data_IF_717762924130
#
_entry.id   IF_717762924130
#
_cell.length_a   1.000
_cell.length_b   1.000
_cell.length_c   1.000
_cell.angle_alpha   90.00
_cell.angle_beta   90.00
_cell.angle_gamma   90.00
#
_symmetry.space_group_name_H-M   'P 1'
#
loop_
_entity.id
_entity.type
_entity.pdbx_description
1 polymer ?
#
# COMPACT_ATOMS: atom_id res chain seq x y z
N UNK A 1 -4.34 -1.43 14.12
CA UNK A 1 -4.77 -2.71 13.30
C UNK A 1 -5.54 -2.14 12.42
N UNK A 2 -5.33 -2.66 10.78
CA UNK A 2 -6.83 -2.42 10.23
C UNK A 2 -7.62 -2.27 10.09
N UNK A 3 -9.08 -1.64 9.61
CA UNK A 3 -10.68 -2.07 9.66
C UNK A 3 -10.98 -2.92 9.36
N UNK A 4 -11.78 -3.95 9.94
CA UNK A 4 -12.32 -5.29 9.17
C UNK A 4 -12.90 -4.84 8.00
N UNK A 5 -13.62 -3.66 7.64
CA UNK A 5 -14.17 -3.63 6.15
C UNK A 5 -13.31 -3.59 5.29
N UNK A 6 -12.18 -2.37 5.05
CA UNK A 6 -10.70 -2.53 4.82
C UNK A 6 -9.88 -4.31 4.46
N UNK A 7 -9.94 -5.12 5.65
CA UNK A 7 -9.76 -6.53 5.21
C UNK A 7 -10.52 -7.51 4.54
N UNK A 8 -11.99 -6.71 4.69
CA UNK A 8 -13.00 -7.95 4.13
C UNK A 8 -12.71 -7.41 2.35
N UNK A 9 -12.57 -5.84 2.32
CA UNK A 9 -12.79 -5.30 0.71
C UNK A 9 -11.74 -5.98 -0.05
N UNK A 10 -10.17 -6.25 0.57
CA UNK A 10 -9.25 -6.67 0.18
C UNK A 10 -9.24 -8.37 0.00
N UNK A 11 -9.65 -8.48 0.03
CA UNK A 11 -10.16 -10.15 0.53
C UNK A 11 -11.00 -10.35 -1.07
N UNK A 12 -11.93 -9.23 -0.97
CA UNK A 12 -13.00 -9.54 -2.10
C UNK A 12 -12.35 -9.37 -3.63
N UNK A 13 -11.45 -8.37 -3.74
CA UNK A 13 -10.76 -8.01 -4.47
C UNK A 13 -9.61 -9.36 -4.64
N UNK A 14 -9.27 -10.13 -4.09
CA UNK A 14 -8.30 -11.12 -4.35
C UNK A 14 -9.51 -12.16 -5.14
N UNK A 15 -11.03 -12.87 -4.14
CA UNK A 15 -11.23 -13.54 -4.59
C UNK A 15 -12.66 -13.05 -6.09
N UNK A 16 -12.42 -11.75 -6.67
CA UNK A 16 -12.46 -11.32 -7.73
C UNK A 16 -11.34 -11.50 -9.12
N UNK A 17 -10.20 -12.11 -8.62
CA UNK A 17 -9.11 -12.43 -9.26
C UNK A 17 -8.14 -10.86 -9.55
N UNK A 18 -8.78 -9.82 -8.51
CA UNK A 18 -7.33 -8.92 -8.46
C UNK A 18 -6.47 -8.89 -8.27
N UNK A 19 -5.41 -8.45 -8.75
CA UNK A 19 -3.75 -8.63 -8.45
C UNK A 19 -3.60 -8.01 -6.57
N UNK A 20 -2.87 -8.69 -6.12
CA UNK A 20 -2.09 -8.42 -4.68
C UNK A 20 -2.08 -6.98 -4.33
N UNK A 21 -1.33 -6.18 -5.43
CA UNK A 21 -1.08 -4.87 -5.73
C UNK A 21 -2.11 -3.94 -5.49
N UNK A 22 -3.77 -4.50 -6.14
CA UNK A 22 -4.84 -4.04 -6.55
C UNK A 22 -5.15 -4.10 -4.85
N UNK A 23 -5.63 -5.42 -4.22
CA UNK A 23 -6.04 -5.46 -3.04
C UNK A 23 -5.34 -4.78 -1.55
N UNK A 24 -3.78 -4.95 -1.66
CA UNK A 24 -3.02 -4.14 -1.19
C UNK A 24 -3.67 -2.34 -1.19
N UNK A 25 -3.78 -1.91 -1.98
CA UNK A 25 -4.72 -0.71 -2.45
C UNK A 25 -5.74 0.15 -1.48
N UNK A 26 -6.16 -0.90 -1.04
CA UNK A 26 -7.43 -0.97 -0.11
C UNK A 26 -7.05 -0.04 1.40
N UNK A 27 -5.55 -0.99 1.30
CA UNK A 27 -4.78 -0.34 3.10
C UNK A 27 -4.36 0.74 2.56
N UNK A 28 -3.99 0.92 1.93
CA UNK A 28 -3.11 2.27 1.39
C UNK A 28 -4.06 3.97 1.25
N UNK A 29 -5.48 3.35 0.64
CA UNK A 29 -6.49 4.26 0.88
C UNK A 29 -6.70 4.52 2.34
N UNK A 30 -6.79 3.34 3.05
CA UNK A 30 -7.28 3.33 4.71
C UNK A 30 -6.43 4.01 5.29
N UNK A 31 -5.19 4.30 4.99
CA UNK A 31 -4.13 5.13 5.92
C UNK A 31 -4.03 6.52 5.10
N UNK A 32 -4.40 6.89 3.62
CA UNK A 32 -4.86 8.28 3.27
C UNK A 32 -5.72 9.01 4.30
N UNK A 33 -7.00 8.38 4.33
CA UNK A 33 -8.28 8.90 4.90
C UNK A 33 -7.83 9.04 6.56
N UNK A 34 -6.99 8.18 7.48
CA UNK A 34 -6.90 8.15 8.60
C UNK A 34 -6.11 9.05 8.65
N UNK A 35 -5.05 9.65 7.76
CA UNK A 35 -3.87 11.32 7.74
C UNK A 35 -4.90 12.19 7.38
N UNK A 36 -5.96 12.14 6.46
CA UNK A 36 -7.27 13.23 6.41
C UNK A 36 -8.09 13.17 7.20
N UNK A 37 -8.27 12.38 8.13
CA UNK A 37 -9.28 12.85 9.27
C UNK A 37 -8.47 13.14 10.42
N UNK A 38 -7.10 13.31 10.57
CA UNK A 38 -6.07 13.48 11.75
C UNK A 38 -6.28 12.39 12.43
N UNK A 39 -6.29 11.19 12.72
CA UNK A 39 -5.60 10.73 13.16
C UNK A 39 -4.01 10.72 13.62
N UNK A 40 -3.50 10.54 12.72
CA UNK A 40 -2.18 10.69 12.66
C UNK A 40 -1.59 11.28 11.58
N UNK A 41 -0.57 12.03 11.50
CA UNK A 41 0.26 12.68 10.20
C UNK A 41 0.87 11.62 9.43
N UNK A 42 1.78 12.09 8.39
CA UNK A 42 3.01 11.04 7.69
C UNK A 42 3.70 12.04 6.87
N UNK A 43 4.97 12.16 6.81
CA UNK A 43 6.38 13.58 6.84
C UNK A 43 6.16 13.15 5.00
N UNK A 44 5.43 12.32 4.53
CA UNK A 44 5.57 12.28 2.98
C UNK A 44 4.45 10.81 2.60
N UNK A 45 4.13 11.32 1.46
CA UNK A 45 3.43 10.40 0.95
C UNK A 45 3.61 8.72 0.52
N UNK A 46 5.35 8.96 0.05
CA UNK A 46 5.71 7.33 0.30
C UNK A 46 6.10 6.94 1.54
N UNK A 47 6.07 7.84 3.14
CA UNK A 47 5.69 7.12 4.48
C UNK A 47 4.28 6.39 4.57
N UNK A 48 3.23 7.16 4.14
CA UNK A 48 1.74 6.83 4.18
C UNK A 48 1.63 5.61 3.22
N UNK A 49 1.77 5.32 1.86
CA UNK A 49 1.71 4.18 1.21
C UNK A 49 2.43 3.26 1.53
N UNK A 50 4.03 3.16 1.97
CA UNK A 50 4.68 2.23 3.01
C UNK A 50 3.82 1.56 4.52
N UNK A 51 2.98 2.41 5.16
CA UNK A 51 2.59 2.02 6.37
C UNK A 51 0.87 1.30 5.66
N UNK A 52 0.70 1.77 4.87
CA UNK A 52 -0.83 1.23 4.10
C UNK A 52 0.03 -0.23 3.95
N UNK A 53 1.28 -0.74 2.92
CA UNK A 53 1.66 -1.49 2.39
C UNK A 53 2.25 -2.70 3.44
N UNK A 54 2.56 -2.01 4.73
CA UNK A 54 2.88 -3.23 5.78
C UNK A 54 1.43 -3.79 6.68
N UNK A 55 0.70 -3.40 6.45
CA UNK A 55 -0.45 -3.57 7.00
C UNK A 55 -1.28 -4.21 6.01
N UNK A 56 -1.01 -4.15 4.94
CA UNK A 56 -1.71 -5.35 3.88
C UNK A 56 -1.01 -6.58 3.84
N UNK A 57 0.35 -6.87 4.06
CA UNK A 57 1.25 -7.95 4.45
C UNK A 57 0.74 -8.47 5.05
N UNK A 58 0.99 -7.61 6.68
CA UNK A 58 0.15 -8.55 8.63
C UNK A 58 -1.14 -8.99 8.06
N UNK A 59 -2.27 -8.50 7.29
CA UNK A 59 -3.48 -8.67 7.01
C UNK A 59 -3.57 -9.86 6.61
N UNK A 60 -2.38 -10.64 5.41
CA UNK A 60 -2.52 -11.87 4.93
C UNK A 60 -2.68 -11.55 3.51
N UNK A 61 -2.40 -10.19 2.50
CA UNK A 61 -2.79 -10.08 1.31
C UNK A 61 -1.25 -10.42 0.88
N UNK A 62 -1.19 -11.46 -0.33
CA UNK A 62 0.03 -11.81 -0.89
C UNK A 62 1.22 -11.00 -1.76
N UNK A 63 1.17 -9.71 -1.06
CA UNK A 63 2.49 -9.03 -1.56
C UNK A 63 3.89 -9.36 -1.44
N UNK A 64 4.24 -9.08 -2.64
CA UNK A 64 5.74 -9.52 -2.48
C UNK A 64 6.68 -8.52 -1.55
N UNK A 65 7.71 -8.47 -1.07
CA UNK A 65 8.50 -7.42 -0.52
C UNK A 65 9.29 -6.80 -1.67
N UNK A 66 9.34 -5.52 -1.16
CA UNK A 66 10.23 -4.69 -2.41
C UNK A 66 11.78 -5.36 -3.02
N UNK A 67 11.75 -4.74 -3.96
CA UNK A 67 13.46 -5.54 -4.80
C UNK A 67 14.72 -4.61 -4.16
N UNK A 68 15.38 -4.82 -4.42
CA UNK A 68 16.68 -4.44 -3.67
C UNK A 68 16.76 -2.91 -4.57
N UNK A 69 16.57 -3.12 -5.46
CA UNK A 69 16.57 -1.56 -6.28
C UNK A 69 15.77 -0.17 -5.96
N UNK A 70 14.67 -1.18 -5.00
CA UNK A 70 12.94 -0.25 -4.61
C UNK A 70 13.34 0.10 -3.32
N UNK A 71 14.06 -0.34 -2.23
CA UNK A 71 13.77 -0.36 -0.93
C UNK A 71 15.27 -1.14 -0.18
N UNK A 72 15.68 -0.54 1.13
CA UNK A 72 16.88 -0.66 2.20
C UNK A 72 16.95 -2.27 2.00
N UNK A 73 17.58 -3.23 2.84
CA UNK A 73 17.99 -4.25 3.31
C UNK A 73 17.26 -4.03 4.16
N UNK A 74 17.14 -2.95 5.55
CA UNK A 74 16.29 -3.49 6.52
C UNK A 74 14.88 -3.64 6.13
N UNK A 75 14.54 -2.46 5.26
CA UNK A 75 12.68 -2.53 4.93
C UNK A 75 12.38 -4.08 4.17
N UNK A 76 13.01 -4.27 3.10
CA UNK A 76 13.39 -5.52 2.50
C UNK A 76 12.79 -6.67 3.44
N UNK A 77 13.31 -6.79 4.52
CA UNK A 77 13.75 -7.62 5.92
C UNK A 77 12.15 -7.41 6.87
N UNK A 78 11.93 -6.14 7.32
CA UNK A 78 10.53 -5.72 7.46
C UNK A 78 9.34 -6.13 7.06
N UNK A 79 9.35 -6.29 5.57
CA UNK A 79 8.26 -6.17 4.53
C UNK A 79 7.87 -8.38 4.77
N UNK A 80 9.60 -8.53 4.43
CA UNK A 80 9.28 -10.17 4.81
C UNK A 80 8.95 -10.51 6.19
N UNK A 81 9.22 -10.18 7.09
CA UNK A 81 8.57 -10.45 8.24
C UNK A 81 7.01 -9.89 8.14
N UNK A 82 6.51 -8.95 8.09
CA UNK A 82 4.92 -8.68 8.07
C UNK A 82 4.41 -9.82 7.21
N UNK A 83 4.71 -10.36 5.93
CA UNK A 83 4.47 -11.07 4.63
C UNK A 83 4.24 -12.48 5.68
N UNK A 84 5.32 -12.50 6.38
CA UNK A 84 5.51 -14.26 7.00
C UNK A 84 4.54 -14.42 8.65
N UNK A 85 3.78 -13.11 8.94
CA UNK A 85 3.05 -12.67 9.87
C UNK A 85 1.79 -13.02 9.47
N UNK A 86 1.06 -12.58 8.23
CA UNK A 86 0.48 -12.54 7.41
C UNK A 86 -0.12 -13.60 6.78
N UNK A 87 1.00 -14.71 6.76
CA UNK A 87 0.34 -15.71 6.26
C UNK A 87 0.71 -16.97 7.16
N UNK A 88 0.78 -16.52 8.64
CA UNK A 88 1.05 -17.58 9.94
C UNK A 88 2.21 -18.36 9.76
N UNK A 89 2.99 -18.06 8.87
CA UNK A 89 4.58 -19.05 8.71
C UNK A 89 5.28 -18.35 9.98
N UNK A 90 5.19 -17.02 10.81
CA UNK A 90 5.30 -16.61 11.85
C UNK A 90 4.61 -15.86 12.50
N UNK A 91 4.48 -15.86 14.35
CA UNK A 91 3.79 -15.79 15.16
C UNK A 91 4.06 -14.02 15.05
N UNK A 92 3.53 -13.27 15.57
CA UNK A 92 3.76 -11.54 15.63
C UNK A 92 4.38 -11.36 16.92
N UNK A 93 5.61 -10.83 17.14
CA UNK A 93 5.62 -10.26 18.49
C UNK A 93 5.16 -9.11 18.89
N UNK A 94 4.99 -8.96 20.54
CA UNK A 94 3.95 -8.08 20.72
C UNK A 94 5.19 -6.60 21.02
N UNK A 95 4.94 -5.55 20.88
CA UNK A 95 5.18 -4.73 20.95
C UNK A 95 5.50 -3.73 22.31
N UNK A 96 6.56 -3.19 22.49
CA UNK A 96 6.55 -2.87 23.86
C UNK A 96 5.76 -1.50 23.72
N UNK A 97 4.54 -1.49 24.84
CA UNK A 97 3.68 -0.16 24.82
C UNK A 97 4.36 1.11 24.98
N UNK A 98 5.29 1.25 25.76
CA UNK A 98 5.83 2.75 25.88
C UNK A 98 6.80 2.76 24.36
N UNK A 99 7.02 2.21 23.46
CA UNK A 99 7.49 2.29 22.33
C UNK A 99 6.24 2.36 20.87
N UNK A 100 5.08 1.99 20.96
CA UNK A 100 3.64 2.00 20.28
C UNK A 100 3.04 3.69 20.90
N UNK A 101 3.69 3.91 22.12
CA UNK A 101 3.10 5.48 22.44
C UNK A 101 3.68 6.16 21.87
N UNK A 102 4.89 6.25 21.74
CA UNK A 102 5.79 7.40 21.65
C UNK A 102 6.06 6.89 20.01
N UNK A 103 5.86 5.80 19.38
CA UNK A 103 6.16 6.14 17.76
C UNK A 103 4.16 6.85 17.30
N UNK A 104 3.33 6.41 18.02
CA UNK A 104 1.54 6.93 17.94
C UNK A 104 1.76 8.44 17.81
N UNK A 105 2.14 8.99 19.13
CA UNK A 105 2.72 10.50 19.37
C UNK A 105 3.55 11.16 18.51
N UNK A 106 4.61 10.58 18.02
CA UNK A 106 5.73 11.04 16.69
C UNK A 106 4.48 11.41 15.33
N UNK A 107 3.83 10.31 15.21
CA UNK A 107 3.10 10.41 13.72
C UNK A 107 1.85 12.07 14.34
N UNK A 108 1.37 12.11 15.30
CA UNK A 108 0.43 12.60 15.20
C UNK A 108 0.95 14.30 15.19
N UNK A 109 2.58 14.17 15.50
CA UNK A 109 3.07 16.01 15.21
C UNK A 109 3.44 16.08 14.13
N UNK A 110 3.02 14.81 13.18
CA UNK A 110 3.72 15.10 11.53
C UNK A 110 2.27 16.00 10.63
N UNK A 111 2.55 16.05 10.06
CA UNK A 111 1.38 16.67 8.81
C UNK A 111 0.80 15.98 8.21
N UNK A 112 -0.51 16.59 7.42
CA UNK A 112 -1.98 15.60 6.92
C UNK A 112 -1.41 16.17 5.12
N UNK A 113 -0.41 16.89 5.01
CA UNK A 113 -0.37 16.82 3.23
C UNK A 113 0.50 16.01 2.63
N UNK A 114 1.03 15.12 2.81
CA UNK A 114 1.31 13.50 2.56
C UNK A 114 -0.05 12.61 2.03
N UNK A 115 -1.29 13.29 2.51
CA UNK A 115 -2.60 12.30 1.93
C UNK A 115 -2.95 13.35 0.62
N UNK A 116 -2.37 14.36 0.88
CA UNK A 116 -2.95 15.61 -0.20
C UNK A 116 -2.56 14.97 -1.85
N UNK A 117 -4.01 15.46 -2.67
CA UNK A 117 -3.99 15.45 -3.93
C UNK A 117 -3.06 15.72 -4.58
N UNK A 118 -2.52 16.93 -4.49
CA UNK A 118 -0.97 17.43 -4.95
C UNK A 118 -0.01 16.45 -4.43
N UNK A 119 0.07 16.17 -3.51
CA UNK A 119 1.46 15.09 -3.05
C UNK A 119 1.17 13.75 -4.03
N UNK A 120 -0.14 13.33 -3.46
CA UNK A 120 0.30 11.89 -4.33
C UNK A 120 0.09 11.99 -5.79
N UNK A 121 -0.18 13.48 -6.28
CA UNK A 121 -0.09 13.56 -8.23
C UNK A 121 1.50 13.28 -8.21
N UNK A 122 2.25 14.58 -7.47
CA UNK A 122 3.83 14.38 -7.58
C UNK A 122 4.27 13.14 -7.81
N UNK A 123 3.82 12.18 -6.15
CA UNK A 123 4.33 10.87 -6.13
C UNK A 123 4.31 10.17 -7.51
N UNK A 124 3.17 9.57 -8.12
CA UNK A 124 2.52 9.47 -9.00
C UNK A 124 3.21 9.62 -10.23
N UNK A 125 4.06 11.11 -10.66
CA UNK A 125 4.38 11.36 -11.73
C UNK A 125 6.10 11.31 -11.45
N UNK A 126 6.25 10.83 -10.40
CA UNK A 126 8.05 10.44 -10.10
C UNK A 126 8.02 9.52 -10.28
N UNK A 127 7.09 8.65 -10.20
CA UNK A 127 7.02 6.78 -10.30
C UNK A 127 7.09 6.55 -11.36
N UNK A 128 5.91 7.26 -12.66
CA UNK A 128 5.78 6.71 -13.91
C UNK A 128 7.52 7.45 -14.43
N UNK A 129 7.97 8.73 -14.54
CA UNK A 129 9.46 8.77 -15.13
C UNK A 129 10.33 7.82 -14.64
N UNK A 130 10.21 7.02 -13.75
CA UNK A 130 11.28 5.85 -13.41
C UNK A 130 10.92 4.65 -14.37
N UNK A 131 9.55 4.40 -14.73
CA UNK A 131 9.15 3.46 -15.81
C UNK A 131 10.07 3.76 -17.22
N UNK A 132 10.68 2.06 -17.78
CA UNK A 132 11.47 2.21 -19.25
C UNK A 132 10.35 2.16 -20.29
N UNK A 133 10.45 2.56 -21.41
CA UNK A 133 9.56 2.67 -22.39
C UNK A 133 9.21 1.38 -22.70
N UNK A 134 9.55 0.31 -22.40
CA UNK A 134 8.62 -0.80 -22.46
C UNK A 134 7.43 -0.99 -21.47
N UNK A 135 7.95 -0.77 -20.56
CA UNK A 135 7.09 -0.94 -19.44
C UNK A 135 6.02 0.19 -18.97
N UNK A 136 6.35 1.56 -20.15
CA UNK A 136 4.91 2.21 -20.31
C UNK A 136 4.21 1.91 -21.81
N UNK A 137 5.15 1.36 -22.67
CA UNK A 137 4.03 0.68 -23.61
C UNK A 137 3.11 -0.53 -23.85
N UNK A 138 3.70 -1.39 -22.59
CA UNK A 138 2.79 -2.45 -22.26
C UNK A 138 1.73 -1.66 -21.30
N UNK A 139 1.81 -0.82 -20.27
CA UNK A 139 1.08 -0.61 -19.54
C UNK A 139 -0.40 0.54 -20.45
N UNK A 140 0.04 1.14 -21.47
CA UNK A 140 -0.79 1.50 -22.63
C UNK A 140 -1.41 0.56 -23.13
N UNK A 141 -1.12 -0.75 -23.95
CA UNK A 141 -1.94 -2.06 -24.44
C UNK A 141 -2.44 -2.47 -23.30
N UNK A 142 -1.90 -2.71 -22.32
CA UNK A 142 -3.17 -3.05 -21.18
C UNK A 142 -4.61 -2.35 -20.85
N UNK A 143 -4.31 -0.95 -21.28
CA UNK A 143 -5.29 -0.06 -20.98
C UNK A 143 -6.12 0.13 -22.10
N UNK A 144 -5.48 0.11 -23.26
CA UNK A 144 -6.55 -0.21 -24.55
C UNK A 144 -7.08 -1.38 -24.79
N UNK A 145 -6.63 -2.33 -24.02
CA UNK A 145 -7.75 -4.05 -23.97
C UNK A 145 -8.55 -3.64 -22.98
N UNK A 146 -8.19 -3.05 -22.20
CA UNK A 146 -9.29 -3.03 -20.88
C UNK A 146 -10.42 -1.69 -21.04
N UNK A 147 -9.93 -0.79 -22.05
CA UNK A 147 -11.39 0.15 -22.49
C UNK A 147 -12.41 -0.92 -23.97
N UNK A 148 -11.38 -1.58 -24.61
CA UNK A 148 -12.12 -2.22 -25.58
C UNK A 148 -12.80 -3.23 -24.79
N UNK A 149 -12.85 -3.86 -23.59
CA UNK A 149 -13.51 -5.14 -23.23
C UNK A 149 -14.56 -4.17 -22.61
N UNK A 150 -14.25 -3.45 -21.88
CA UNK A 150 -15.23 -2.41 -20.96
C UNK A 150 -16.63 -1.79 -22.27
N UNK A 151 -16.27 -1.56 -23.51
CA UNK A 151 -16.81 -1.36 -24.22
C UNK A 151 -17.99 -2.05 -25.20
N UNK A 152 -17.56 -3.32 -25.07
CA UNK A 152 -18.42 -4.54 -25.90
C UNK A 152 -19.75 -4.96 -25.13
N UNK A 153 -20.93 -4.39 -25.80
CA UNK A 153 -21.84 -4.22 -24.81
C UNK A 153 -21.88 -6.81 -23.99
N UNK A 154 -22.54 -6.33 -23.03
CA UNK A 154 -22.54 -7.85 -21.92
C UNK A 154 -23.67 -8.47 -22.99
N UNK A 155 -23.08 -9.86 -23.79
CA UNK A 155 -24.13 -10.38 -24.00
C UNK A 155 -24.83 -11.46 -23.24
#
# INVERSE_FOLDING_TARGET
>A
MPDKATVTRAKKDLREGKSPSTAAGEFVHEELEHIREGEHGARSSKQAIAIGLSKARRAGVPLKPPTEKQASARTRRSAKQDLEVGQEERKPRAPSKKRSKATQGALKREGRQAASKQALSAQAKSASRQRTATARKTSARKAAATRKASSRPRR
#
